data_IF_803072114492
#
_entry.id   IF_803072114492
#
_cell.length_a   1.000
_cell.length_b   1.000
_cell.length_c   1.000
_cell.angle_alpha   90.00
_cell.angle_beta   90.00
_cell.angle_gamma   90.00
#
_symmetry.space_group_name_H-M   'P 1'
#
loop_
_entity.id
_entity.type
_entity.pdbx_description
1 polymer ?
#
# COMPACT_ATOMS: atom_id res chain seq x y z
N UNK A 1 0.96 -2.08 31.01
CA UNK A 1 0.50 -3.07 30.50
C UNK A 1 1.35 -3.81 29.34
N UNK A 2 1.79 -5.01 29.27
CA UNK A 2 2.70 -5.65 28.20
C UNK A 2 2.60 -6.51 27.71
N UNK A 3 1.47 -5.97 26.11
CA UNK A 3 1.55 -7.20 25.12
C UNK A 3 2.32 -7.56 24.31
N UNK A 4 2.54 -8.89 24.85
CA UNK A 4 3.11 -10.20 24.04
C UNK A 4 3.05 -9.79 22.66
N UNK A 5 4.67 -9.93 22.45
CA UNK A 5 5.21 -9.67 21.15
C UNK A 5 5.21 -10.72 20.31
N UNK A 6 4.10 -11.23 19.32
CA UNK A 6 4.17 -12.47 18.31
C UNK A 6 5.52 -13.37 18.17
N UNK A 7 5.76 -14.51 18.91
CA UNK A 7 6.85 -15.16 18.81
C UNK A 7 7.31 -15.90 17.58
N UNK A 8 6.06 -15.80 16.28
CA UNK A 8 6.59 -15.74 14.84
C UNK A 8 6.80 -15.44 13.95
N UNK A 9 6.57 -13.90 14.64
CA UNK A 9 7.27 -12.62 13.72
C UNK A 9 8.32 -12.32 13.60
N UNK A 10 9.10 -12.71 15.43
CA UNK A 10 10.30 -12.74 15.35
C UNK A 10 11.30 -13.93 14.48
N UNK A 11 11.02 -15.00 14.46
CA UNK A 11 11.64 -16.18 14.08
C UNK A 11 11.76 -15.93 12.41
N UNK A 12 11.16 -15.63 11.46
CA UNK A 12 10.56 -15.22 10.35
C UNK A 12 11.79 -14.25 9.82
N UNK A 13 12.13 -12.88 10.51
CA UNK A 13 12.94 -11.97 10.82
C UNK A 13 14.24 -12.73 10.65
N UNK A 14 14.49 -13.58 11.52
CA UNK A 14 15.92 -13.65 11.66
C UNK A 14 16.32 -14.89 10.34
N UNK A 15 15.62 -15.29 9.74
CA UNK A 15 15.73 -16.09 8.92
C UNK A 15 15.44 -15.23 7.33
N UNK A 16 14.84 -14.31 7.30
CA UNK A 16 14.72 -13.67 6.67
C UNK A 16 14.80 -12.12 6.62
N UNK A 17 15.89 -11.74 6.96
CA UNK A 17 16.10 -10.08 7.53
C UNK A 17 15.81 -9.46 6.10
N UNK A 18 14.79 -8.18 6.78
CA UNK A 18 14.28 -7.13 5.63
C UNK A 18 14.83 -6.37 5.22
N UNK A 19 15.67 -5.81 3.95
CA UNK A 19 16.79 -5.54 3.33
C UNK A 19 16.86 -4.07 4.11
N UNK A 20 18.11 -3.62 4.88
CA UNK A 20 18.07 -2.58 5.37
C UNK A 20 17.98 -1.30 4.33
N UNK A 21 18.49 -1.10 3.32
CA UNK A 21 18.12 -0.53 1.58
C UNK A 21 17.29 -1.54 0.75
N UNK A 22 16.73 -0.44 -0.18
CA UNK A 22 15.89 -0.92 -1.11
C UNK A 22 15.15 0.17 -1.97
N UNK A 23 15.57 -0.22 -3.07
CA UNK A 23 15.14 0.46 -4.49
C UNK A 23 13.91 -0.03 -4.51
N UNK A 24 12.67 0.21 -5.22
CA UNK A 24 11.73 0.05 -6.15
C UNK A 24 11.22 1.63 -6.61
N UNK A 25 12.18 1.76 -7.85
CA UNK A 25 11.42 2.56 -8.71
C UNK A 25 9.83 2.81 -9.21
N UNK A 26 9.29 1.26 -8.52
CA UNK A 26 7.54 0.92 -9.17
C UNK A 26 6.69 2.06 -7.83
N UNK A 27 6.99 1.99 -6.26
CA UNK A 27 6.87 2.37 -5.61
C UNK A 27 7.01 3.97 -5.02
N UNK A 28 8.23 3.98 -5.02
CA UNK A 28 8.88 5.46 -5.04
C UNK A 28 10.31 5.07 -5.88
N UNK A 29 10.55 6.58 -6.74
CA UNK A 29 12.12 6.65 -7.11
C UNK A 29 13.03 6.53 -6.56
N UNK A 30 13.26 7.29 -4.98
CA UNK A 30 14.08 7.42 -4.19
C UNK A 30 14.40 5.91 -3.53
N UNK A 31 15.98 5.41 -2.85
CA UNK A 31 16.28 4.52 -2.00
C UNK A 31 15.25 4.94 -0.74
N UNK A 32 15.07 3.79 -0.48
CA UNK A 32 14.07 3.68 0.80
C UNK A 32 15.02 2.45 2.02
N UNK A 33 15.39 3.34 3.28
CA UNK A 33 15.93 2.92 4.28
C UNK A 33 15.24 2.38 5.19
N UNK A 34 15.17 1.16 5.68
CA UNK A 34 14.32 0.37 6.70
C UNK A 34 14.68 1.20 8.21
N UNK A 35 14.11 2.06 9.09
CA UNK A 35 14.19 2.36 10.42
C UNK A 35 13.74 1.21 11.10
N UNK A 36 14.25 0.53 12.01
CA UNK A 36 13.49 -0.51 12.51
C UNK A 36 13.36 0.42 14.58
N UNK A 37 12.68 1.16 14.09
CA UNK A 37 12.33 2.04 15.39
C UNK A 37 10.80 1.93 15.60
N UNK A 38 10.25 1.89 16.75
CA UNK A 38 8.61 1.95 17.35
C UNK A 38 8.45 3.52 16.90
N UNK A 39 7.78 4.14 16.21
CA UNK A 39 7.47 5.28 15.67
C UNK A 39 6.24 5.26 14.54
N UNK A 40 5.46 6.01 15.25
CA UNK A 40 3.93 6.02 14.67
C UNK A 40 4.23 7.03 13.27
N UNK A 41 3.50 6.60 12.31
CA UNK A 41 3.65 7.42 10.93
C UNK A 41 2.21 6.84 10.18
N UNK A 42 2.37 7.61 9.22
CA UNK A 42 0.96 7.49 8.06
C UNK A 42 1.62 6.75 6.74
N UNK A 43 1.13 5.51 6.83
CA UNK A 43 1.60 5.40 5.58
C UNK A 43 1.20 6.08 3.93
N UNK A 44 2.13 6.42 3.29
CA UNK A 44 2.02 7.34 1.88
C UNK A 44 1.38 6.08 0.89
N UNK A 45 1.72 5.31 0.79
CA UNK A 45 0.97 4.51 -0.30
C UNK A 45 -0.25 4.22 -0.14
N UNK A 46 -0.65 3.71 1.23
CA UNK A 46 -1.96 3.28 1.81
C UNK A 46 -2.65 4.28 2.31
N UNK A 47 -2.36 5.12 3.17
CA UNK A 47 -2.98 6.12 3.72
C UNK A 47 -3.34 5.68 5.21
N UNK A 48 -2.93 4.36 5.78
CA UNK A 48 -3.21 3.89 7.16
C UNK A 48 -2.23 4.23 8.35
N UNK A 49 -2.13 4.36 9.58
CA UNK A 49 -1.32 4.13 10.04
C UNK A 49 -0.48 3.01 10.57
N UNK A 50 0.96 2.70 10.74
CA UNK A 50 2.11 2.26 10.83
C UNK A 50 2.91 2.56 12.32
N UNK A 51 3.44 1.95 13.05
CA UNK A 51 3.21 2.10 14.35
C UNK A 51 4.84 1.27 14.69
N UNK A 52 5.77 0.54 13.55
CA UNK A 52 6.66 -0.10 14.11
C UNK A 52 7.55 0.21 12.26
N UNK A 53 8.80 0.42 12.24
CA UNK A 53 9.78 -0.59 11.48
C UNK A 53 8.86 0.40 9.72
N UNK A 54 8.94 2.01 9.58
CA UNK A 54 8.87 1.73 8.10
C UNK A 54 10.04 2.12 7.24
N UNK A 55 9.80 2.24 5.70
CA UNK A 55 11.09 2.14 5.22
C UNK A 55 10.75 3.98 5.00
N UNK A 56 12.08 4.37 5.17
CA UNK A 56 12.12 5.93 5.20
C UNK A 56 12.57 5.99 3.50
N UNK A 57 11.78 7.13 2.76
CA UNK A 57 13.26 8.27 2.00
C UNK A 57 13.24 9.36 2.33
N UNK A 58 14.18 9.85 2.98
CA UNK A 58 15.42 10.79 3.09
C UNK A 58 15.06 12.20 2.53
N UNK A 59 14.83 11.91 1.11
CA UNK A 59 14.98 13.02 -0.02
C UNK A 59 13.67 13.37 0.50
N UNK A 60 12.36 12.52 0.28
CA UNK A 60 10.75 13.32 0.02
C UNK A 60 10.36 13.48 1.18
N UNK A 61 10.85 12.77 2.77
CA UNK A 61 9.89 12.49 4.09
C UNK A 61 8.84 11.45 3.58
N UNK A 62 9.21 10.48 2.39
CA UNK A 62 7.89 9.47 2.62
C UNK A 62 8.61 8.02 3.52
N UNK A 63 7.47 7.69 3.37
CA UNK A 63 7.16 6.92 4.75
C UNK A 63 6.35 5.54 4.36
N UNK A 64 6.81 4.30 4.43
CA UNK A 64 5.73 3.26 3.82
C UNK A 64 5.63 2.05 4.55
N UNK A 65 4.75 1.47 5.09
CA UNK A 65 4.94 0.28 5.43
C UNK A 65 5.37 -0.88 4.59
N UNK A 66 6.22 -1.69 5.40
CA UNK A 66 7.15 -2.75 4.20
C UNK A 66 6.21 -3.61 3.39
N UNK A 67 4.97 -4.12 4.05
CA UNK A 67 3.84 -4.62 3.07
C UNK A 67 3.02 -4.07 1.70
N UNK A 68 3.41 -2.38 1.78
CA UNK A 68 2.91 -1.67 0.55
C UNK A 68 4.05 -1.40 -0.03
N UNK A 69 5.45 -1.60 -0.43
CA UNK A 69 6.73 -1.87 -1.55
C UNK A 69 6.14 -2.18 -2.47
N UNK A 70 5.60 -3.65 -2.23
CA UNK A 70 5.21 -4.43 -3.08
C UNK A 70 3.62 -4.95 -3.50
N UNK A 71 3.35 -3.41 -3.53
CA UNK A 71 2.01 -3.26 -4.16
C UNK A 71 1.56 -3.48 -5.26
N UNK A 72 0.69 -4.16 -5.64
CA UNK A 72 0.05 -3.98 -6.94
C UNK A 72 -0.42 -3.59 -7.92
N UNK A 73 0.12 -3.38 -9.03
CA UNK A 73 0.09 -2.34 -10.02
C UNK A 73 -1.31 -2.22 -10.79
N UNK A 74 -1.77 -3.32 -11.18
CA UNK A 74 -2.80 -3.44 -11.83
C UNK A 74 -3.84 -4.52 -11.78
N UNK A 75 -5.27 -4.46 -10.92
CA UNK A 75 -5.66 -5.80 -10.72
C UNK A 75 -7.18 -5.83 -10.79
N UNK A 76 -7.62 -6.74 -10.18
CA UNK A 76 -8.72 -7.10 -10.56
C UNK A 76 -9.47 -7.68 -8.98
N UNK A 77 -10.73 -6.83 -8.97
CA UNK A 77 -11.69 -7.27 -8.02
C UNK A 77 -13.15 -7.39 -8.24
N UNK A 78 -13.42 -8.80 -7.05
CA UNK A 78 -15.42 -8.95 -7.19
C UNK A 78 -15.85 -7.88 -7.19
N UNK A 79 -15.34 -6.37 -7.33
CA UNK A 79 -17.06 -5.19 -7.06
C UNK A 79 -16.65 -4.43 -8.25
N UNK A 80 -16.02 -4.81 -9.19
CA UNK A 80 -15.66 -3.82 -10.63
C UNK A 80 -15.21 -4.69 -11.86
N UNK A 81 -15.64 -4.89 -12.95
CA UNK A 81 -15.96 -5.33 -13.96
C UNK A 81 -14.45 -5.38 -15.16
N UNK A 82 -14.10 -4.00 -14.29
CA UNK A 82 -12.69 -3.15 -15.25
C UNK A 82 -11.46 -3.74 -14.15
N UNK A 83 -10.52 -3.77 -14.69
CA UNK A 83 -9.11 -3.35 -14.26
C UNK A 83 -9.23 -2.30 -13.62
N UNK A 84 -8.14 -2.39 -12.51
CA UNK A 84 -7.99 -1.14 -10.97
C UNK A 84 -6.53 -0.90 -11.88
N UNK A 85 -5.85 0.20 -11.22
CA UNK A 85 -4.93 0.62 -11.24
C UNK A 85 -4.31 1.73 -9.76
N UNK A 86 -3.45 1.09 -9.66
CA UNK A 86 -2.51 1.91 -8.23
C UNK A 86 -2.21 3.36 -8.76
N UNK A 87 -2.32 4.20 -7.99
CA UNK A 87 -2.31 5.48 -8.10
C UNK A 87 -1.71 6.01 -6.76
N UNK A 88 -0.61 6.42 -6.82
CA UNK A 88 0.27 7.41 -5.72
C UNK A 88 -0.55 8.21 -4.53
N UNK A 89 -1.66 8.75 -5.62
CA UNK A 89 -2.70 10.30 -5.49
C UNK A 89 -3.39 10.13 -6.02
N UNK A 90 -4.63 10.40 -5.27
CA UNK A 90 -5.68 10.61 -6.07
C UNK A 90 -6.14 12.03 -6.28
N UNK A 91 -6.00 12.95 -7.17
CA UNK A 91 -6.41 14.31 -7.58
C UNK A 91 -7.27 14.99 -6.36
N UNK A 92 -7.48 15.90 -6.05
CA UNK A 92 -8.15 17.03 -5.14
C UNK A 92 -9.49 16.52 -5.50
N UNK A 93 -10.50 16.01 -4.51
CA UNK A 93 -11.92 15.96 -4.43
C UNK A 93 -12.54 14.82 -3.38
N UNK A 94 -13.68 14.57 -3.41
CA UNK A 94 -14.50 14.27 -2.85
C UNK A 94 -14.32 12.86 -2.57
N UNK A 95 -13.72 11.60 -2.43
CA UNK A 95 -13.47 10.01 -2.85
C UNK A 95 -14.40 9.75 -1.85
N UNK A 96 -14.76 8.05 -2.56
CA UNK A 96 -15.91 7.63 -1.97
C UNK A 96 -14.93 6.02 -2.51
N UNK A 97 -14.81 4.98 -1.50
CA UNK A 97 -14.04 3.97 -1.56
C UNK A 97 -15.39 3.06 -1.65
N UNK A 98 -15.25 2.32 -3.36
CA UNK A 98 -16.57 1.67 -3.63
C UNK A 98 -16.84 0.13 -2.52
N UNK A 99 -15.96 0.05 -2.35
CA UNK A 99 -15.79 -1.21 -1.34
C UNK A 99 -16.38 -0.91 0.13
N UNK A 100 -15.44 -0.40 0.88
CA UNK A 100 -15.82 -0.08 2.11
C UNK A 100 -17.07 1.05 2.71
N UNK A 101 -17.06 1.98 0.71
CA UNK A 101 -17.93 3.01 1.22
C UNK A 101 -17.37 4.34 2.24
N UNK A 102 -16.37 4.20 2.73
CA UNK A 102 -16.01 5.34 3.49
C UNK A 102 -15.03 6.25 2.73
N UNK A 103 -14.81 7.68 3.13
CA UNK A 103 -14.17 8.90 3.08
C UNK A 103 -12.52 8.07 2.20
N UNK A 104 -12.00 8.52 0.98
CA UNK A 104 -10.39 7.72 0.20
C UNK A 104 -10.03 9.62 0.42
N UNK A 105 -9.25 9.61 1.50
CA UNK A 105 -8.24 10.72 1.57
C UNK A 105 -7.66 10.24 0.45
N UNK A 106 -7.77 11.82 -0.40
CA UNK A 106 -6.54 12.13 -2.10
C UNK A 106 -4.60 12.10 -1.32
N UNK A 107 -4.82 12.76 -0.05
CA UNK A 107 -3.54 12.82 -0.31
C UNK A 107 -2.72 11.58 -0.01
N UNK A 108 -2.82 10.34 0.31
CA UNK A 108 -2.57 8.85 -0.03
C UNK A 108 -2.60 8.28 -0.93
N UNK A 109 -2.30 6.89 -1.25
CA UNK A 109 -2.49 6.44 -2.67
C UNK A 109 -3.52 5.35 -2.47
N UNK A 110 -4.33 4.85 -3.59
CA UNK A 110 -5.78 4.37 -3.89
C UNK A 110 -5.93 3.71 -5.51
N UNK A 111 -6.52 3.13 -5.18
CA UNK A 111 -6.70 2.35 -6.96
C UNK A 111 -8.27 3.00 -7.72
N UNK A 112 -7.50 3.24 -8.76
CA UNK A 112 -8.57 3.78 -9.66
C UNK A 112 -8.84 3.24 -11.02
N UNK A 113 -10.23 3.45 -11.62
CA UNK A 113 -10.37 2.64 -12.75
C UNK A 113 -10.40 3.55 -13.87
N UNK A 114 -9.35 3.43 -14.96
CA UNK A 114 -9.06 4.13 -16.13
C UNK A 114 -10.46 4.39 -16.94
N UNK A 115 -11.10 3.89 -16.77
CA UNK A 115 -12.77 3.78 -17.73
C UNK A 115 -13.51 4.24 -16.98
N UNK A 116 -13.76 4.40 -15.59
CA UNK A 116 -14.56 4.82 -14.56
C UNK A 116 -13.88 5.91 -13.87
N UNK A 117 -14.24 7.22 -14.47
CA UNK A 117 -14.19 8.56 -13.26
C UNK A 117 -14.14 8.30 -12.05
N UNK A 118 -14.74 7.95 -11.49
CA UNK A 118 -15.77 8.57 -9.82
C UNK A 118 -15.02 7.04 -9.38
N UNK A 119 -14.69 6.27 -9.99
CA UNK A 119 -14.05 5.10 -8.94
C UNK A 119 -13.16 4.79 -8.33
N UNK A 120 -13.27 4.72 -7.13
CA UNK A 120 -11.45 4.71 -6.37
C UNK A 120 -12.18 3.69 -5.04
N UNK A 121 -10.91 3.23 -4.82
CA UNK A 121 -10.56 2.23 -4.17
C UNK A 121 -9.51 2.38 -2.69
N UNK A 122 -9.91 2.24 -1.45
CA UNK A 122 -8.72 1.98 -0.54
C UNK A 122 -7.98 0.81 -0.99
N UNK A 123 -6.38 1.33 -0.88
CA UNK A 123 -5.45 0.51 -1.23
C UNK A 123 -5.37 -1.37 -0.42
N UNK A 124 -5.83 -0.83 1.44
CA UNK A 124 -6.26 -1.90 1.73
C UNK A 124 -7.77 -2.77 1.50
N UNK A 125 -8.30 -1.76 1.06
CA UNK A 125 -9.90 -2.15 0.68
C UNK A 125 -9.82 -3.38 -1.02
N UNK A 126 -8.83 -2.87 -1.46
CA UNK A 126 -8.63 -3.67 -2.99
C UNK A 126 -7.93 -4.95 -2.68
N UNK A 127 -7.25 -5.06 -1.53
CA UNK A 127 -5.75 -6.07 -1.75
C UNK A 127 -6.01 -6.74 -0.17
N UNK A 128 -7.74 -7.06 -0.07
CA UNK A 128 -8.43 -7.63 0.75
C UNK A 128 -8.26 -9.00 0.37
N UNK A 129 -8.09 -10.07 1.20
CA UNK A 129 -7.83 -11.48 0.05
C UNK A 129 -9.39 -11.93 -0.18
N UNK A 130 -10.52 -11.01 0.15
CA UNK A 130 -11.64 -11.71 -0.49
C UNK A 130 -12.53 -10.70 -1.50
N UNK A 131 -11.35 -9.71 -1.70
CA UNK A 131 -11.97 -9.07 -3.01
C UNK A 131 -11.40 -9.40 -4.31
N UNK A 132 -9.37 -8.99 -3.88
CA UNK A 132 -8.88 -9.15 -5.51
C UNK A 132 -8.64 -11.11 -5.17
N UNK A 133 -8.05 -11.11 -6.58
CA UNK A 133 -7.76 -13.17 -7.22
C UNK A 133 -5.86 -13.23 -6.74
N UNK A 134 -5.07 -12.35 -6.24
CA UNK A 134 -4.03 -12.19 -5.88
C UNK A 134 -3.20 -12.26 -7.34
N UNK A 135 -3.74 -11.35 -8.52
CA UNK A 135 -2.74 -11.62 -10.05
C UNK A 135 -3.07 -10.31 -10.31
N UNK A 136 -0.89 -10.39 -10.32
CA UNK A 136 -0.87 -8.87 -10.88
C UNK A 136 -0.89 -8.78 -12.09
N UNK A 137 -1.69 -7.58 -13.06
CA UNK A 137 -1.93 -7.93 -13.94
C UNK A 137 -1.04 -6.52 -15.50
N UNK A 138 -0.45 -5.72 -14.32
CA UNK A 138 0.74 -5.22 -15.03
C UNK A 138 1.62 -5.73 -16.50
N UNK A 139 0.98 -4.79 -17.66
CA UNK A 139 1.46 -5.06 -19.15
C UNK A 139 0.62 -6.22 -20.05
N UNK A 140 -0.01 -6.97 -19.27
CA UNK A 140 -1.22 -7.50 -19.95
C UNK A 140 -2.19 -6.80 -20.47
N UNK A 141 -2.70 -7.12 -21.67
CA UNK A 141 -4.08 -6.83 -22.23
C UNK A 141 -4.94 -6.96 -21.51
N UNK A 142 -6.26 -5.81 -20.88
CA UNK A 142 -7.32 -6.44 -20.57
C UNK A 142 -8.85 -7.00 -21.16
#
# INVERSE_FOLDING_TARGET
MKKITNFTTVILCIRHPPPVDFECPKTHEHQLHLVPRLIDFTCNACGTQGSRSPYFCLQCNFMIHRECIDLPRVININRHDHRISYTSRLGHGEWKCRVCRKKVDWFYGAYTCPKCPTFAVHVRCATRTDVWDMVEREGTPE
#
